data_IF_316024046181
#
_entry.id   IF_316024046181
#
_cell.length_a   1.000
_cell.length_b   1.000
_cell.length_c   1.000
_cell.angle_alpha   90.00
_cell.angle_beta   90.00
_cell.angle_gamma   90.00
#
_symmetry.space_group_name_H-M   'P 1'
#
loop_
_entity.id
_entity.type
_entity.pdbx_description
1 polymer ?
#
# COMPACT_ATOMS: atom_id res chain seq x y z
N UNK A 1 -9.77 10.91 -4.34
CA UNK A 1 -8.85 9.46 -3.65
C UNK A 1 -8.14 8.84 -5.14
N UNK A 2 -7.98 7.97 -4.80
CA UNK A 2 -7.35 6.72 -6.52
C UNK A 2 -8.05 5.75 -6.51
N UNK A 3 -8.73 6.01 -7.73
CA UNK A 3 -9.92 5.24 -8.35
C UNK A 3 -9.18 5.05 -9.72
N UNK A 4 -9.17 3.06 -10.09
CA UNK A 4 -8.79 2.90 -11.44
C UNK A 4 -10.65 2.10 -12.03
N UNK A 5 -10.25 1.73 -13.45
CA UNK A 5 -11.05 1.47 -14.12
C UNK A 5 -11.42 0.08 -14.02
N UNK A 6 -12.61 -0.23 -13.96
CA UNK A 6 -13.60 -1.69 -13.56
C UNK A 6 -12.37 -2.76 -14.56
N UNK A 7 -11.87 -3.56 -13.93
CA UNK A 7 -10.44 -4.57 -14.53
C UNK A 7 -11.31 -5.93 -14.93
N UNK A 8 -11.15 -6.35 -16.19
CA UNK A 8 -11.71 -7.49 -16.74
C UNK A 8 -11.16 -8.46 -16.68
N UNK A 9 -9.56 -8.51 -17.08
CA UNK A 9 -8.53 -9.49 -16.93
C UNK A 9 -7.93 -9.66 -15.58
N UNK A 10 -7.19 -10.93 -15.35
CA UNK A 10 -6.66 -11.08 -14.38
C UNK A 10 -5.24 -10.28 -14.03
N UNK A 11 -4.75 -10.13 -12.53
CA UNK A 11 -3.90 -9.11 -12.03
C UNK A 11 -4.74 -8.42 -11.24
N UNK A 12 -4.29 -7.33 -10.82
CA UNK A 12 -4.51 -6.09 -9.88
C UNK A 12 -3.94 -4.74 -10.10
N UNK A 13 -4.39 -3.79 -9.84
CA UNK A 13 -4.25 -2.58 -9.92
C UNK A 13 -3.20 -1.67 -8.32
N UNK A 14 -2.16 -0.68 -9.08
CA UNK A 14 -0.85 -0.77 -8.00
C UNK A 14 -0.53 0.72 -8.04
N UNK A 15 0.05 0.91 -6.77
CA UNK A 15 0.91 2.07 -7.14
C UNK A 15 2.35 2.25 -5.92
N UNK A 16 3.33 2.80 -6.77
CA UNK A 16 4.51 2.56 -5.47
C UNK A 16 4.30 4.48 -5.37
N UNK A 17 5.10 4.03 -4.11
CA UNK A 17 5.06 5.93 -2.95
C UNK A 17 6.20 5.64 -2.42
N UNK A 18 7.27 6.63 -2.55
CA UNK A 18 8.22 6.91 -1.42
C UNK A 18 7.86 7.73 -0.89
N UNK A 19 8.33 7.23 0.51
CA UNK A 19 8.20 8.12 1.77
C UNK A 19 9.11 9.24 1.87
N UNK A 20 8.36 10.38 2.31
CA UNK A 20 9.26 11.62 2.52
C UNK A 20 10.39 11.49 3.08
N UNK A 21 10.58 10.38 4.42
CA UNK A 21 11.50 9.98 5.12
C UNK A 21 11.82 8.10 5.28
N UNK A 22 12.52 7.53 5.27
CA UNK A 22 12.62 6.40 5.78
C UNK A 22 12.32 5.84 7.39
N UNK A 23 11.98 5.06 7.59
CA UNK A 23 11.38 4.77 8.54
C UNK A 23 10.95 3.54 8.68
N UNK A 24 10.50 2.97 10.23
CA UNK A 24 9.83 2.09 10.53
C UNK A 24 8.22 1.82 10.94
N UNK A 25 7.60 1.56 10.16
CA UNK A 25 6.20 1.85 10.20
C UNK A 25 5.30 1.06 11.41
N UNK A 26 4.25 1.66 12.34
CA UNK A 26 3.80 1.45 13.47
C UNK A 26 2.24 1.44 13.22
N UNK A 27 1.93 1.90 12.32
CA UNK A 27 -0.15 1.74 12.23
C UNK A 27 -0.01 2.11 10.49
N UNK A 28 -1.08 1.44 9.93
CA UNK A 28 -1.24 1.40 8.57
C UNK A 28 -3.01 1.91 8.81
N UNK A 29 -3.25 2.30 7.63
CA UNK A 29 -4.81 3.06 7.60
C UNK A 29 -5.15 2.37 6.09
N UNK A 30 -6.14 2.13 5.95
CA UNK A 30 -6.70 2.31 4.56
C UNK A 30 -8.02 2.85 4.48
N UNK A 31 -8.50 3.90 3.87
CA UNK A 31 -9.58 4.64 3.84
C UNK A 31 -9.87 4.31 2.53
N UNK A 32 -11.80 3.81 2.51
CA UNK A 32 -12.53 3.90 1.12
C UNK A 32 -13.73 4.78 2.01
N UNK A 33 -13.84 5.76 2.05
CA UNK A 33 -14.36 6.70 1.86
C UNK A 33 -15.01 7.26 1.17
N UNK A 34 -16.33 7.69 0.62
CA UNK A 34 -17.11 7.75 -0.32
C UNK A 34 -17.02 6.63 -1.73
N UNK A 35 -16.58 5.48 -1.24
CA UNK A 35 -16.57 4.68 -2.56
C UNK A 35 -17.16 3.06 -1.73
N UNK A 36 -18.23 3.57 -2.43
CA UNK A 36 -19.73 3.05 -1.99
C UNK A 36 -20.11 1.63 -2.52
N UNK A 37 -19.94 1.53 -3.54
CA UNK A 37 -19.78 0.01 -4.61
C UNK A 37 -18.81 -0.05 -5.91
N UNK A 38 -17.46 0.63 -5.56
CA UNK A 38 -16.26 0.78 -6.51
C UNK A 38 -15.24 0.68 -5.52
N UNK A 39 -15.23 0.39 -4.32
CA UNK A 39 -14.15 0.01 -3.07
C UNK A 39 -13.55 -1.14 -3.43
N UNK A 40 -12.05 -1.55 -3.65
CA UNK A 40 -11.68 -2.61 -3.91
C UNK A 40 -11.98 -3.60 -3.33
N UNK A 41 -12.04 -4.76 -3.41
CA UNK A 41 -12.61 -6.20 -2.52
C UNK A 41 -11.31 -6.24 -1.95
N UNK A 42 -9.96 -6.29 -1.83
CA UNK A 42 -8.47 -6.40 -0.84
C UNK A 42 -7.79 -4.98 -1.31
N UNK A 43 -6.99 -5.30 -0.08
CA UNK A 43 -5.45 -4.25 -0.53
C UNK A 43 -4.77 -4.74 0.25
N UNK A 44 -3.30 -4.90 -0.37
CA UNK A 44 -2.04 -5.20 -0.08
C UNK A 44 -0.93 -4.52 0.10
N UNK A 45 0.05 -4.58 1.14
CA UNK A 45 1.20 -3.45 0.71
C UNK A 45 2.41 -4.19 0.63
N UNK A 46 2.98 -3.97 -0.21
CA UNK A 46 4.63 -4.37 0.06
C UNK A 46 5.36 -3.48 -0.07
N UNK A 47 6.57 -3.75 1.24
CA UNK A 47 7.31 -2.56 0.95
C UNK A 47 9.48 -2.40 0.82
N UNK A 48 9.75 -1.78 0.66
CA UNK A 48 11.19 -2.21 0.23
C UNK A 48 12.28 -0.91 1.25
N UNK A 49 13.31 -1.20 1.58
CA UNK A 49 14.58 0.16 1.55
C UNK A 49 15.39 0.17 0.52
N UNK A 50 15.27 0.98 -0.43
CA UNK A 50 16.16 1.55 -1.17
C UNK A 50 16.77 2.88 -1.29
N UNK A 51 18.42 3.24 -0.83
CA UNK A 51 18.70 4.48 -0.85
C UNK A 51 19.35 4.88 -2.30
N UNK A 52 19.38 4.63 -3.46
CA UNK A 52 19.10 4.86 -4.43
C UNK A 52 18.98 4.42 -5.65
N UNK A 53 17.40 4.09 -5.77
CA UNK A 53 16.84 3.91 -6.74
C UNK A 53 16.66 4.67 -7.77
N UNK A 54 16.31 4.78 -8.93
CA UNK A 54 15.64 4.70 -10.43
C UNK A 54 14.92 4.55 -10.51
N UNK A 55 13.69 4.69 -10.91
CA UNK A 55 11.94 4.79 -11.48
C UNK A 55 12.33 3.45 -12.18
N UNK A 56 13.23 3.63 -12.98
CA UNK A 56 12.99 2.23 -14.16
C UNK A 56 13.85 1.12 -13.44
N UNK A 57 13.88 0.85 -12.58
CA UNK A 57 14.76 0.00 -11.34
C UNK A 57 13.32 -0.36 -10.77
N UNK A 58 13.04 -0.07 -10.18
CA UNK A 58 11.48 0.18 -8.81
C UNK A 58 10.39 -0.90 -9.60
N UNK A 59 9.95 -0.56 -10.91
CA UNK A 59 8.55 -1.14 -11.42
C UNK A 59 8.99 -2.60 -11.45
N UNK A 60 9.83 -2.89 -11.94
CA UNK A 60 10.09 -4.59 -11.68
C UNK A 60 10.49 -5.14 -10.86
N UNK A 61 11.04 -4.42 -9.83
CA UNK A 61 11.39 -5.21 -8.75
C UNK A 61 10.89 -4.79 -7.51
N UNK A 62 9.63 -4.11 -7.62
CA UNK A 62 8.68 -4.13 -7.16
C UNK A 62 7.67 -5.16 -6.84
N UNK A 63 7.45 -5.90 -7.71
CA UNK A 63 7.04 -7.05 -7.97
C UNK A 63 7.61 -8.23 -6.61
N UNK A 64 8.65 -8.22 -6.39
CA UNK A 64 9.68 -9.26 -5.25
C UNK A 64 9.47 -8.46 -4.25
N UNK A 65 8.97 -7.10 -3.85
CA UNK A 65 8.91 -6.43 -2.38
C UNK A 65 8.36 -7.74 -1.07
N UNK A 66 9.07 -8.01 0.02
CA UNK A 66 8.45 -8.37 1.19
C UNK A 66 7.06 -7.40 1.12
N UNK A 67 5.90 -8.21 1.63
CA UNK A 67 4.42 -7.58 2.40
C UNK A 67 5.21 -7.23 3.44
N UNK A 68 4.34 -6.35 4.01
CA UNK A 68 4.12 -5.22 4.81
C UNK A 68 2.70 -5.40 5.19
N UNK A 69 1.85 -5.81 4.48
CA UNK A 69 0.57 -5.96 4.58
C UNK A 69 0.37 -6.84 3.80
N UNK A 70 -0.29 -7.78 4.54
CA UNK A 70 -0.79 -9.17 3.82
C UNK A 70 -2.22 -8.59 2.99
N UNK A 71 -2.83 -9.03 2.09
CA UNK A 71 -4.66 -8.97 1.39
C UNK A 71 -5.74 -8.79 2.91
N UNK A 72 -5.62 -8.06 3.11
CA UNK A 72 -7.20 -7.87 3.77
C UNK A 72 -8.67 -7.44 2.87
N UNK A 73 -9.25 -7.65 3.68
CA UNK A 73 -10.64 -7.37 2.93
C UNK A 73 -11.31 -6.00 3.26
N UNK A 74 -11.50 -5.35 2.42
CA UNK A 74 -12.22 -3.88 2.39
C UNK A 74 -13.78 -3.81 2.84
N UNK A 75 -13.88 -2.93 3.35
CA UNK A 75 -15.32 -2.68 3.89
C UNK A 75 -15.68 -1.01 2.96
N UNK A 76 -17.18 -1.02 2.72
CA UNK A 76 -17.63 0.06 1.92
C UNK A 76 -17.00 1.32 3.00
N UNK A 77 -16.74 2.40 2.56
CA UNK A 77 -17.06 3.84 3.42
C UNK A 77 -16.72 3.91 4.63
N UNK A 78 -15.38 3.37 4.74
CA UNK A 78 -15.13 2.64 5.71
C UNK A 78 -13.29 2.77 6.27
N UNK A 79 -12.80 3.10 7.56
CA UNK A 79 -11.08 3.24 8.02
C UNK A 79 -11.15 2.37 8.23
N UNK A 80 -10.36 1.71 7.55
CA UNK A 80 -9.15 0.30 8.13
C UNK A 80 -8.09 1.04 8.94
N UNK A 81 -8.07 0.30 10.23
CA UNK A 81 -6.51 0.42 10.85
C UNK A 81 -6.33 -0.88 11.05
N UNK A 82 -5.18 -1.10 11.11
CA UNK A 82 -3.78 -2.31 10.83
C UNK A 82 -2.67 -1.85 11.98
N UNK A 83 -2.25 -2.90 12.78
CA UNK A 83 -1.53 -2.67 13.41
C UNK A 83 -0.26 -3.92 13.94
N UNK A 84 -1.66 -5.09 14.35
CA UNK A 84 -1.00 -5.79 14.39
C UNK A 84 -0.49 -7.32 13.65
N UNK A 85 -1.86 -6.54 12.12
CA UNK A 85 -1.44 -7.40 10.63
C UNK A 85 -0.19 -6.96 10.19
N UNK A 86 0.62 -5.84 10.43
CA UNK A 86 1.91 -5.49 9.92
C UNK A 86 2.72 -6.53 10.40
N UNK A 87 3.34 -7.19 8.83
CA UNK A 87 4.39 -7.99 9.37
C UNK A 87 6.04 -7.47 9.70
N UNK A 88 6.47 -8.08 10.56
CA UNK A 88 7.84 -7.77 11.12
C UNK A 88 8.91 -7.08 9.58
N UNK A 89 9.19 -5.65 10.04
CA UNK A 89 10.24 -5.73 9.05
C UNK A 89 11.10 -4.37 9.53
N UNK A 90 12.12 -4.03 8.93
CA UNK A 90 12.81 -2.81 9.43
C UNK A 90 12.49 -1.24 8.77
N UNK A 91 13.47 -0.67 8.66
CA UNK A 91 13.12 0.66 7.90
C UNK A 91 12.46 0.54 6.41
N UNK A 92 11.88 1.06 6.22
CA UNK A 92 11.38 1.23 4.37
C UNK A 92 11.76 2.21 3.96
N UNK A 93 11.73 2.50 2.48
CA UNK A 93 11.65 3.54 2.38
C UNK A 93 10.69 3.61 1.02
N UNK A 94 9.90 2.51 0.83
CA UNK A 94 9.22 2.74 -0.49
C UNK A 94 7.75 1.44 0.03
N UNK A 95 7.22 1.81 -0.91
CA UNK A 95 5.33 1.04 -0.78
C UNK A 95 5.11 0.72 -2.00
N UNK A 96 4.52 0.12 -2.12
CA UNK A 96 3.34 -0.70 -3.16
C UNK A 96 2.51 -1.08 -2.33
N UNK A 97 1.07 -0.06 -2.93
CA UNK A 97 -0.02 -0.71 -2.22
C UNK A 97 -0.55 -1.43 -4.01
N UNK A 98 -1.51 -2.23 -3.29
CA UNK A 98 -1.90 -3.13 -4.51
C UNK A 98 -3.77 -3.15 -4.08
N UNK A 99 -4.32 -2.62 -5.29
CA UNK A 99 -5.54 -2.75 -5.30
C UNK A 99 -6.22 -4.14 -5.53
N UNK A 100 -7.17 -4.83 -5.24
CA UNK A 100 -7.46 -5.94 -5.69
C UNK A 100 -9.26 -6.17 -5.90
N UNK A 101 -9.27 -6.59 -7.45
CA UNK A 101 -8.72 -6.35 -8.50
C UNK A 101 -8.72 -4.87 -8.50
N UNK A 102 -9.31 -4.06 -8.31
CA UNK A 102 -9.45 -2.72 -8.96
C UNK A 102 -10.56 -2.04 -8.01
N UNK A 103 -10.68 -0.44 -8.42
CA UNK A 103 -11.54 0.14 -7.29
C UNK A 103 -11.34 1.42 -7.24
N UNK A 104 -11.46 1.87 -5.73
CA UNK A 104 -11.23 3.10 -4.88
C UNK A 104 -10.72 3.50 -3.83
N UNK A 105 -9.81 3.66 -3.61
CA UNK A 105 -9.33 4.03 -1.83
C UNK A 105 -9.14 5.86 -2.02
N UNK A 106 -9.58 6.17 -0.77
CA UNK A 106 -9.44 7.40 -0.66
C UNK A 106 -8.86 8.41 0.23
N UNK A 107 -7.77 7.47 1.09
CA UNK A 107 -6.77 7.75 1.32
C UNK A 107 -5.79 6.48 1.82
N UNK A 108 -4.43 6.52 2.22
CA UNK A 108 -3.17 6.12 2.63
C UNK A 108 -2.71 5.94 3.22
N UNK A 109 -2.42 5.74 4.70
CA UNK A 109 -1.96 6.67 5.32
C UNK A 109 -0.76 5.10 6.63
N UNK A 110 0.41 5.53 7.17
CA UNK A 110 1.29 5.01 7.10
C UNK A 110 1.67 6.16 8.49
N UNK A 111 2.30 5.78 9.54
CA UNK A 111 2.28 6.12 10.94
C UNK A 111 3.41 5.36 11.22
N UNK A 112 4.75 5.80 11.84
CA UNK A 112 5.76 5.30 12.21
C UNK A 112 6.75 6.36 12.48
N UNK A 113 8.16 5.65 13.67
CA UNK A 113 9.09 6.10 13.56
C UNK A 113 10.03 6.86 12.39
N UNK A 114 10.49 8.13 11.95
CA UNK A 114 11.80 8.09 11.57
C UNK A 114 12.85 7.03 11.42
N UNK A 115 13.28 6.77 10.85
CA UNK A 115 14.70 6.33 10.97
C UNK A 115 15.97 7.15 11.04
N UNK A 116 17.16 6.72 12.51
CA UNK A 116 17.82 8.68 11.90
C UNK A 116 19.19 7.70 11.16
N UNK A 117 19.45 9.00 10.77
CA UNK A 117 20.56 8.75 9.34
C UNK A 117 21.75 7.82 9.98
#
# INVERSE_FOLDING_TARGET
GWETKRRRAPGYDWCILALGKSGKIEKIEIDTAHFKGNFPAEVSIQAVYLENATDAQLIPQSMFWSYLLEAQPMQMDHIHEYVNEILKHEKISHIRINMIPDGGISRVRLWGKIAKS
#
